data_IF_042977677198
#
_entry.id   IF_042977677198
#
_cell.length_a   1.000
_cell.length_b   1.000
_cell.length_c   1.000
_cell.angle_alpha   90.00
_cell.angle_beta   90.00
_cell.angle_gamma   90.00
#
_symmetry.space_group_name_H-M   'P 1'
#
loop_
_entity.id
_entity.type
_entity.pdbx_description
1 polymer ?
#
# COMPACT_ATOMS: atom_id res chain seq x y z
N UNK A 1 -13.08 -14.33 -5.85
CA UNK A 1 -13.15 -13.59 -5.19
C UNK A 1 -12.80 -14.03 -4.02
N UNK A 2 -12.82 -12.90 -3.16
CA UNK A 2 -12.49 -13.37 -1.29
C UNK A 2 -13.08 -14.16 -0.55
N UNK A 3 -12.24 -15.37 -0.41
CA UNK A 3 -13.26 -16.25 1.41
C UNK A 3 -13.32 -15.72 2.13
N UNK A 4 -12.95 -14.63 2.56
CA UNK A 4 -13.52 -13.98 4.04
C UNK A 4 -14.35 -13.17 3.27
N UNK A 5 -15.53 -13.16 4.17
CA UNK A 5 -16.86 -11.98 4.27
C UNK A 5 -16.10 -10.46 4.23
N UNK A 6 -17.19 -10.15 3.23
CA UNK A 6 -16.17 -8.51 3.14
C UNK A 6 -17.68 -7.42 3.18
N UNK A 7 -17.77 -7.64 4.82
CA UNK A 7 -19.00 -6.60 4.76
C UNK A 7 -19.56 -5.55 4.14
N UNK A 8 -20.90 -5.92 3.72
CA UNK A 8 -21.35 -4.67 2.41
C UNK A 8 -21.21 -3.20 2.92
N UNK A 9 -21.73 -2.98 4.02
CA UNK A 9 -21.56 -1.67 4.94
C UNK A 9 -20.79 -1.43 5.99
N UNK A 10 -20.81 -0.24 6.60
CA UNK A 10 -19.64 -0.10 7.97
C UNK A 10 -20.78 -0.36 9.22
N UNK A 11 -22.06 -0.72 9.04
CA UNK A 11 -23.06 -1.39 9.94
C UNK A 11 -22.94 -2.94 10.20
N UNK A 12 -22.57 -3.31 9.31
CA UNK A 12 -22.56 -4.90 8.92
C UNK A 12 -20.88 -5.76 9.06
N UNK A 13 -20.13 -4.37 9.64
CA UNK A 13 -19.03 -4.86 10.37
C UNK A 13 -19.60 -5.09 11.87
N UNK A 14 -18.36 -6.13 12.07
CA UNK A 14 -18.57 -6.33 14.28
C UNK A 14 -18.23 -4.65 14.75
N UNK A 15 -18.99 -4.32 15.52
CA UNK A 15 -19.43 -3.52 15.78
C UNK A 15 -17.57 -2.40 16.61
N UNK A 16 -17.51 -3.10 17.22
CA UNK A 16 -15.73 -2.33 17.82
C UNK A 16 -14.58 -2.09 16.28
N UNK A 17 -15.36 -2.20 15.39
CA UNK A 17 -14.65 -2.00 14.29
C UNK A 17 -15.37 -0.58 12.90
N UNK A 18 -16.63 -0.30 13.57
CA UNK A 18 -17.44 0.38 12.86
C UNK A 18 -16.89 2.06 12.86
N UNK A 19 -16.41 2.48 14.12
CA UNK A 19 -15.70 3.52 14.54
C UNK A 19 -14.44 3.57 13.25
N UNK A 20 -13.51 3.08 13.28
CA UNK A 20 -12.14 2.74 12.45
C UNK A 20 -12.86 3.09 10.99
N UNK A 21 -13.82 2.47 10.47
CA UNK A 21 -14.24 2.68 9.14
C UNK A 21 -14.71 3.65 8.87
N UNK A 22 -15.58 4.25 9.69
CA UNK A 22 -15.99 5.66 9.36
C UNK A 22 -14.75 6.78 9.47
N UNK A 23 -13.62 6.30 10.78
CA UNK A 23 -12.25 7.42 9.94
C UNK A 23 -11.99 7.35 8.59
N UNK A 24 -11.88 6.10 8.06
CA UNK A 24 -11.03 5.41 7.11
C UNK A 24 -12.42 6.70 5.87
N UNK A 25 -13.36 6.04 5.87
CA UNK A 25 -14.49 6.65 5.28
C UNK A 25 -14.24 8.30 5.17
N UNK A 26 -14.16 8.85 6.52
CA UNK A 26 -13.77 10.25 6.46
C UNK A 26 -12.88 10.76 5.53
N UNK A 27 -10.99 10.38 5.99
CA UNK A 27 -10.11 10.49 5.25
C UNK A 27 -10.30 10.09 3.54
N UNK A 28 -11.20 9.03 3.13
CA UNK A 28 -11.12 8.47 1.57
C UNK A 28 -12.14 8.57 1.23
N UNK A 29 -13.60 8.96 2.10
CA UNK A 29 -14.46 9.61 0.81
C UNK A 29 -15.08 8.31 0.77
N UNK A 30 -14.66 6.96 1.13
CA UNK A 30 -14.99 5.72 0.51
C UNK A 30 -14.45 4.58 1.72
N UNK A 31 -14.77 3.76 1.94
CA UNK A 31 -14.18 2.40 2.57
C UNK A 31 -13.71 1.55 1.58
N UNK A 32 -12.42 0.83 0.80
CA UNK A 32 -11.99 0.27 0.36
C UNK A 32 -12.23 -0.59 0.79
N UNK A 33 -12.68 -2.30 0.18
CA UNK A 33 -12.85 -3.64 -0.23
C UNK A 33 -11.49 -3.93 1.35
N UNK A 34 -10.55 -3.86 1.10
CA UNK A 34 -9.32 -4.35 2.04
C UNK A 34 -9.98 -4.11 3.67
N UNK A 35 -10.16 -2.60 4.14
CA UNK A 35 -10.55 -1.94 5.36
C UNK A 35 -11.75 -2.71 5.94
N UNK A 36 -13.28 -3.19 4.95
CA UNK A 36 -14.26 -3.57 4.71
C UNK A 36 -13.20 -5.33 5.67
N UNK A 37 -13.15 -5.93 4.32
CA UNK A 37 -12.42 -7.28 4.90
C UNK A 37 -11.65 -7.27 6.19
N UNK A 38 -10.57 -6.56 6.19
CA UNK A 38 -10.06 -6.65 7.48
C UNK A 38 -10.70 -6.64 8.65
N UNK A 39 -11.52 -5.43 8.95
CA UNK A 39 -12.27 -5.42 9.44
C UNK A 39 -13.53 -6.08 10.47
N UNK A 40 -13.39 -7.39 9.71
CA UNK A 40 -13.80 -9.14 10.42
C UNK A 40 -13.03 -9.45 11.49
N UNK A 41 -12.30 -8.87 11.63
CA UNK A 41 -11.08 -8.99 13.13
C UNK A 41 -10.83 -7.11 13.67
N UNK A 42 -11.36 -6.78 14.81
CA UNK A 42 -11.41 -5.67 14.49
C UNK A 42 -9.43 -4.98 15.04
N UNK A 43 -8.88 -6.40 15.91
CA UNK A 43 -7.32 -5.94 16.36
C UNK A 43 -6.45 -5.61 15.06
N UNK A 44 -7.27 -6.91 14.27
CA UNK A 44 -6.72 -6.58 13.04
C UNK A 44 -6.75 -5.37 11.82
N UNK A 45 -7.43 -4.82 12.10
CA UNK A 45 -8.19 -3.49 11.44
C UNK A 45 -7.36 -2.26 11.86
N UNK A 46 -7.50 -2.26 13.34
CA UNK A 46 -6.35 -1.42 14.48
C UNK A 46 -4.85 -1.75 14.10
N UNK A 47 -4.90 -2.47 13.85
CA UNK A 47 -3.17 -2.96 13.37
C UNK A 47 -2.70 -2.51 12.19
N UNK A 48 -3.60 -2.42 11.39
CA UNK A 48 -3.08 -1.98 9.57
C UNK A 48 -3.61 -0.66 10.18
N UNK A 49 -4.39 -0.22 10.58
CA UNK A 49 -4.42 1.57 10.53
C UNK A 49 -3.16 1.89 11.10
N UNK A 50 -2.53 1.37 12.37
CA UNK A 50 -1.96 1.87 13.09
C UNK A 50 -0.65 1.91 12.36
N UNK A 51 0.02 0.66 11.88
CA UNK A 51 0.91 0.92 10.80
C UNK A 51 1.11 1.54 9.54
N UNK A 52 0.08 1.89 9.00
CA UNK A 52 -0.48 3.11 7.94
C UNK A 52 -0.47 4.08 8.17
N UNK A 53 -1.18 4.18 9.57
CA UNK A 53 -0.94 5.93 9.78
C UNK A 53 0.40 5.98 10.23
N UNK A 54 1.40 5.37 11.27
CA UNK A 54 2.49 5.49 11.47
C UNK A 54 3.63 6.23 10.12
N UNK A 55 3.36 4.95 9.36
CA UNK A 55 4.35 4.94 8.00
C UNK A 55 4.15 6.13 7.13
N UNK A 56 2.68 7.02 7.23
CA UNK A 56 1.96 7.89 6.54
C UNK A 56 3.00 9.30 6.77
N UNK A 57 3.86 9.22 8.09
CA UNK A 57 4.81 10.48 8.53
C UNK A 57 5.74 10.29 8.49
N UNK A 58 6.68 9.26 7.77
CA UNK A 58 7.69 8.93 7.99
C UNK A 58 8.79 9.81 6.79
N UNK A 59 9.94 9.31 6.53
CA UNK A 59 10.54 10.46 5.79
C UNK A 59 10.28 9.90 4.27
N UNK A 60 9.78 9.26 4.11
CA UNK A 60 9.29 9.07 2.24
C UNK A 60 8.20 9.90 1.82
N UNK A 61 8.38 10.73 0.79
CA UNK A 61 7.33 11.69 0.37
C UNK A 61 6.15 10.85 -0.34
N UNK A 62 4.93 10.87 -0.32
CA UNK A 62 4.03 10.43 -0.68
C UNK A 62 3.79 9.46 -2.21
N UNK A 63 4.12 9.95 -3.40
CA UNK A 63 4.86 9.88 -4.34
C UNK A 63 6.14 8.09 -4.26
N UNK A 64 7.02 8.47 -4.00
CA UNK A 64 7.95 7.26 -3.19
C UNK A 64 6.97 6.05 -2.64
N UNK A 65 6.29 6.29 -1.76
CA UNK A 65 5.48 5.36 -1.22
C UNK A 65 4.77 5.01 -2.07
N UNK A 66 3.65 5.42 -3.30
CA UNK A 66 2.95 4.49 -4.11
C UNK A 66 4.07 3.98 -4.93
N UNK A 67 5.24 4.51 -5.30
CA UNK A 67 6.31 3.97 -6.28
C UNK A 67 6.24 2.46 -5.80
N UNK A 68 6.80 2.52 -4.44
CA UNK A 68 7.26 1.35 -4.05
C UNK A 68 5.87 0.54 -3.80
N UNK A 69 5.05 1.14 -3.19
CA UNK A 69 3.74 0.00 -3.15
C UNK A 69 3.06 -0.69 -4.58
N UNK A 70 3.31 -0.24 -5.35
CA UNK A 70 3.05 -0.60 -6.73
C UNK A 70 4.27 -1.65 -7.11
N UNK A 71 4.99 -1.61 -6.75
CA UNK A 71 6.58 -2.59 -6.75
C UNK A 71 6.50 -3.95 -6.49
N UNK A 72 5.29 -3.33 -4.71
CA UNK A 72 5.52 -4.79 -3.96
C UNK A 72 4.50 -5.44 -4.44
N UNK A 73 3.59 -4.92 -5.20
CA UNK A 73 1.60 -5.49 -5.42
C UNK A 73 2.69 -6.22 -6.67
N UNK A 74 3.08 -5.89 -7.77
CA UNK A 74 3.44 -6.90 -8.86
C UNK A 74 4.38 -7.71 -8.15
N UNK A 75 4.82 -7.43 -7.24
CA UNK A 75 6.13 -8.82 -7.00
C UNK A 75 5.42 -9.71 -6.21
N UNK A 76 4.24 -9.40 -5.21
CA UNK A 76 3.42 -10.45 -4.71
C UNK A 76 1.94 -11.21 -5.52
N UNK A 77 1.83 -10.15 -6.93
CA UNK A 77 0.89 -10.93 -7.86
C UNK A 77 -0.30 -10.33 -7.29
N UNK A 78 -0.52 -9.32 -6.71
CA UNK A 78 -1.54 -8.77 -5.34
C UNK A 78 -2.20 -7.86 -6.52
N UNK A 79 -3.58 -8.62 -7.22
CA UNK A 79 -4.03 -7.67 -8.02
C UNK A 79 -5.40 -6.33 -7.55
N UNK A 80 -5.66 -6.64 -6.29
CA UNK A 80 -6.31 -5.82 -5.61
C UNK A 80 -5.48 -4.36 -5.24
N UNK A 81 -4.66 -4.83 -4.57
CA UNK A 81 -2.98 -3.79 -4.56
C UNK A 81 -2.93 -3.00 -5.55
N UNK A 82 -2.37 -3.71 -6.65
CA UNK A 82 -2.49 -3.21 -7.86
C UNK A 82 -3.04 -2.32 -8.51
N UNK A 83 -4.36 -2.66 -8.46
CA UNK A 83 -5.52 -1.65 -8.63
C UNK A 83 -5.43 -0.82 -8.03
N UNK A 84 -5.22 -0.52 -6.13
CA UNK A 84 -5.65 0.39 -5.77
C UNK A 84 -4.38 1.11 -5.62
N UNK A 85 -3.25 0.84 -5.63
CA UNK A 85 -2.03 1.60 -5.87
C UNK A 85 -2.17 2.35 -6.91
N UNK A 86 -2.49 1.76 -8.06
CA UNK A 86 -2.90 2.36 -9.91
C UNK A 86 -3.53 3.63 -9.62
N UNK A 87 -5.10 3.49 -8.60
CA UNK A 87 -5.55 4.38 -8.50
C UNK A 87 -4.89 6.08 -7.54
N UNK A 88 -4.44 5.16 -6.83
CA UNK A 88 -3.79 6.38 -5.82
C UNK A 88 -2.55 6.61 -6.58
N UNK A 89 -2.07 6.35 -6.91
CA UNK A 89 -0.77 7.18 -7.78
C UNK A 89 -0.99 7.79 -8.89
N UNK A 90 -2.01 7.47 -9.84
CA UNK A 90 -2.71 8.19 -10.61
C UNK A 90 -3.45 9.73 -9.82
N UNK A 91 -3.94 9.04 -9.31
CA UNK A 91 -4.85 10.31 -8.66
C UNK A 91 -4.60 11.18 -7.61
N UNK A 92 -3.92 10.94 -6.64
CA UNK A 92 -3.27 11.58 -5.51
C UNK A 92 -1.57 11.78 -5.37
N UNK A 93 -0.86 10.66 -6.05
CA UNK A 93 0.52 11.18 -6.09
C UNK A 93 0.72 11.54 -7.41
N UNK A 94 -0.15 11.86 -8.56
CA UNK A 94 0.18 12.18 -9.89
C UNK A 94 1.14 11.63 -10.64
N UNK A 95 1.63 10.15 -10.45
CA UNK A 95 2.11 9.62 -11.35
C UNK A 95 1.89 9.52 -12.76
N UNK A 96 2.19 9.19 -13.77
CA UNK A 96 2.06 9.21 -14.80
C UNK A 96 1.89 7.84 -15.62
N UNK A 97 1.54 7.13 -16.20
CA UNK A 97 1.55 5.98 -16.84
C UNK A 97 2.99 4.85 -17.00
N UNK A 98 4.09 5.74 -17.77
CA UNK A 98 5.03 5.35 -17.86
C UNK A 98 6.01 5.10 -16.73
N UNK A 99 5.81 6.05 -15.43
CA UNK A 99 6.12 5.90 -14.33
C UNK A 99 5.42 4.54 -13.92
N UNK A 100 4.23 4.56 -13.85
CA UNK A 100 3.88 3.36 -13.28
C UNK A 100 4.17 2.32 -13.43
N UNK A 101 4.27 2.00 -15.03
CA UNK A 101 4.81 0.89 -15.67
C UNK A 101 6.53 0.68 -15.24
N UNK A 102 7.40 1.67 -14.90
CA UNK A 102 8.56 1.35 -14.47
C UNK A 102 8.15 0.69 -12.98
N UNK A 103 7.62 1.43 -12.35
CA UNK A 103 7.22 1.04 -10.77
C UNK A 103 7.09 -0.83 -10.56
N UNK A 104 6.21 -0.66 -11.60
CA UNK A 104 5.50 -2.69 -11.62
C UNK A 104 6.62 -3.59 -12.04
N UNK A 105 7.42 -3.05 -12.97
CA UNK A 105 8.92 -3.42 -13.55
C UNK A 105 10.15 -3.62 -11.94
N UNK A 106 10.12 -2.91 -10.81
CA UNK A 106 10.70 -2.50 -9.98
C UNK A 106 12.04 -1.68 -10.26
N UNK A 107 11.58 -0.27 -10.90
CA UNK A 107 12.53 0.90 -11.36
C UNK A 107 11.51 2.05 -11.38
N UNK A 108 11.93 2.93 -11.22
CA UNK A 108 11.44 4.64 -11.37
C UNK A 108 12.31 5.41 -12.53
N UNK A 109 11.28 6.19 -13.11
CA UNK A 109 11.95 7.13 -14.04
C UNK A 109 12.35 8.28 -12.92
N UNK A 110 11.78 8.93 -11.88
CA UNK A 110 12.73 9.63 -10.52
C UNK A 110 13.99 9.31 -10.33
N UNK A 111 15.00 9.48 -10.26
CA UNK A 111 16.64 8.92 -10.08
C UNK A 111 16.77 8.73 -8.57
N UNK A 112 16.04 9.92 -7.82
CA UNK A 112 16.04 9.68 -5.93
C UNK A 112 15.11 8.40 -5.97
N UNK A 113 13.96 8.55 -6.10
CA UNK A 113 12.44 7.40 -5.87
C UNK A 113 13.25 5.75 -6.63
N UNK A 114 14.17 5.97 -7.31
CA UNK A 114 14.64 4.51 -7.96
C UNK A 114 15.59 3.73 -7.14
N UNK A 115 16.38 4.60 -6.22
CA UNK A 115 17.12 3.67 -5.34
C UNK A 115 15.99 3.08 -4.46
N UNK A 116 15.15 3.79 -3.73
CA UNK A 116 14.07 3.22 -3.01
C UNK A 116 13.18 2.06 -3.54
N UNK A 117 13.25 2.24 -4.77
CA UNK A 117 12.19 1.48 -5.16
C UNK A 117 12.92 0.19 -5.82
N UNK A 118 14.50 0.00 -6.22
CA UNK A 118 15.03 -0.93 -6.37
C UNK A 118 15.34 -1.44 -4.78
N UNK A 119 15.90 -0.98 -4.13
CA UNK A 119 15.99 -1.36 -2.89
C UNK A 119 14.62 -2.27 -2.26
N UNK A 120 13.72 -1.69 -2.26
CA UNK A 120 12.10 -2.30 -2.00
C UNK A 120 11.91 -3.95 -2.84
N UNK A 121 12.02 -3.54 -4.04
CA UNK A 121 12.32 -4.40 -4.53
C UNK A 121 13.28 -5.72 -4.29
N UNK A 122 14.11 -5.62 -4.10
CA UNK A 122 15.42 -6.74 -3.88
C UNK A 122 14.80 -7.09 -1.95
N UNK A 123 14.54 -6.19 -1.06
CA UNK A 123 14.31 -6.69 -0.07
C UNK A 123 12.95 -7.58 -0.12
N UNK A 124 12.07 -7.16 -1.20
CA UNK A 124 11.15 -8.03 -1.26
C UNK A 124 11.27 -9.77 -1.74
N UNK A 125 11.95 -9.30 -2.83
CA UNK A 125 12.76 -10.74 -3.48
C UNK A 125 13.25 -11.36 -2.73
N UNK A 126 14.28 -10.71 -1.92
CA UNK A 126 14.87 -11.93 -1.02
C UNK A 126 14.81 -11.60 0.23
N UNK A 127 13.96 -11.35 0.88
CA UNK A 127 12.80 -11.86 1.63
C UNK A 127 13.73 -10.84 2.73
N UNK A 128 14.47 -9.98 2.83
CA UNK A 128 15.12 -9.07 3.82
C UNK A 128 16.82 -9.69 4.01
N UNK A 129 17.25 -10.44 3.26
CA UNK A 129 18.75 -11.12 2.78
C UNK A 129 19.70 -10.22 2.62
N UNK A 130 19.29 -8.98 2.08
CA UNK A 130 19.92 -7.98 1.46
C UNK A 130 21.39 -7.30 1.64
N UNK A 131 22.41 -7.07 0.72
CA UNK A 131 23.84 -6.91 1.42
C UNK A 131 23.83 -5.68 1.95
N UNK A 132 25.11 -5.15 2.83
CA UNK A 132 25.33 -4.12 3.09
C UNK A 132 25.99 -3.15 1.78
N UNK A 133 26.15 -2.95 0.52
CA UNK A 133 26.45 -2.83 -0.47
C UNK A 133 24.93 -2.21 -0.94
N UNK A 134 23.97 -3.07 -0.76
CA UNK A 134 22.47 -2.46 -1.15
C UNK A 134 22.17 -1.39 -0.29
N UNK A 135 22.28 -1.50 1.03
CA UNK A 135 22.32 -0.76 1.89
C UNK A 135 22.66 0.62 1.47
N UNK A 136 23.80 0.63 1.20
CA UNK A 136 24.64 2.00 0.89
C UNK A 136 24.70 3.09 -0.33
N UNK A 137 23.99 2.13 -1.32
CA UNK A 137 23.73 2.64 -2.38
C UNK A 137 21.84 3.21 -2.40
N UNK A 138 21.14 3.48 -1.33
CA UNK A 138 19.96 4.07 -1.31
C UNK A 138 20.18 5.36 -0.22
#
# INVERSE_FOLDING_TARGET
>A
MSRISTPATIHAAPAASQSMLEAVKKQLGVVPNLFRLVSNSPAALEGYLGLSGALSKGALPAPTRERIALTIAEINGCNYCLSAHTYMGKNLAKLDDAEMTANRSGASNDTMANAAVRFAAKVARERGHVREEDVRAV
#
